data_IF_852000451146
#
_entry.id   IF_852000451146
#
_cell.length_a   1.000
_cell.length_b   1.000
_cell.length_c   1.000
_cell.angle_alpha   90.00
_cell.angle_beta   90.00
_cell.angle_gamma   90.00
#
_symmetry.space_group_name_H-M   'P 1'
#
loop_
_entity.id
_entity.type
_entity.pdbx_description
1 polymer ?
#
# COMPACT_ATOMS: atom_id res chain seq x y z
N UNK A 1 -10.06 2.58 16.76
CA UNK A 1 -9.25 3.60 15.87
C UNK A 1 -8.99 3.73 14.50
N UNK A 2 -8.61 4.73 13.81
CA UNK A 2 -8.44 4.98 12.62
C UNK A 2 -6.94 4.44 12.22
N UNK A 3 -5.96 4.64 13.23
CA UNK A 3 -4.96 4.10 13.04
C UNK A 3 -4.77 2.27 13.11
N UNK A 4 -5.74 1.89 13.47
CA UNK A 4 -5.67 0.43 13.48
C UNK A 4 -6.33 0.08 12.16
N UNK A 5 -7.37 1.01 11.29
CA UNK A 5 -7.49 0.41 10.48
C UNK A 5 -6.85 0.88 8.83
N UNK A 6 -5.76 1.81 8.92
CA UNK A 6 -4.33 2.30 8.40
C UNK A 6 -3.93 1.46 8.22
N UNK A 7 -3.19 0.54 9.60
CA UNK A 7 -2.49 -0.59 9.26
C UNK A 7 -2.85 -1.72 8.79
N UNK A 8 -4.10 -1.98 8.74
CA UNK A 8 -5.31 -3.42 8.35
C UNK A 8 -4.78 -3.24 6.85
N UNK A 9 -5.34 -1.97 6.07
CA UNK A 9 -5.51 -1.29 4.31
C UNK A 9 -3.97 -1.57 4.01
N UNK A 10 -3.08 -1.04 4.26
CA UNK A 10 -1.27 -1.02 4.45
C UNK A 10 -1.33 -3.03 3.96
N UNK A 11 -1.39 -3.63 5.37
CA UNK A 11 -0.94 -4.90 5.36
C UNK A 11 -1.92 -5.75 3.81
N UNK A 12 -3.16 -5.53 3.69
CA UNK A 12 -3.51 -5.72 2.57
C UNK A 12 -3.10 -5.20 1.02
N UNK A 13 -2.73 -4.38 1.63
CA UNK A 13 -2.12 -3.32 0.05
C UNK A 13 -0.74 -4.13 0.03
N UNK A 14 -0.11 -4.61 0.68
CA UNK A 14 1.47 -5.70 0.58
C UNK A 14 0.92 -6.91 0.59
N UNK A 15 0.13 -7.49 0.74
CA UNK A 15 -0.41 -8.68 0.24
C UNK A 15 -0.30 -8.82 -1.09
N UNK A 16 -1.27 -7.66 -1.44
CA UNK A 16 -1.68 -8.08 -2.85
C UNK A 16 -0.43 -7.47 -3.77
N UNK A 17 0.82 -6.63 -3.46
CA UNK A 17 1.70 -6.44 -3.88
C UNK A 17 2.59 -8.01 -4.03
N UNK A 18 2.67 -8.76 -2.89
CA UNK A 18 3.33 -9.71 -3.14
C UNK A 18 2.77 -10.93 -3.56
N UNK A 19 1.16 -10.87 -4.13
CA UNK A 19 1.04 -11.70 -4.89
C UNK A 19 1.42 -11.53 -6.34
N UNK A 20 0.95 -10.48 -6.87
CA UNK A 20 1.81 -9.61 -8.13
C UNK A 20 2.85 -9.88 -8.25
N UNK A 21 3.99 -9.55 -7.23
CA UNK A 21 5.36 -10.25 -7.48
C UNK A 21 5.68 -11.18 -7.73
N UNK A 22 5.26 -12.38 -6.98
CA UNK A 22 5.04 -13.72 -7.26
C UNK A 22 4.89 -13.88 -8.83
N UNK A 23 3.60 -13.49 -9.12
CA UNK A 23 3.06 -13.75 -10.34
C UNK A 23 4.04 -13.07 -11.17
N UNK A 24 4.46 -12.23 -11.32
CA UNK A 24 5.43 -11.42 -12.08
C UNK A 24 7.10 -12.53 -11.86
N UNK A 25 7.25 -12.91 -10.69
CA UNK A 25 8.70 -13.48 -10.95
C UNK A 25 8.09 -15.15 -11.62
N UNK A 26 7.28 -15.68 -11.32
CA UNK A 26 6.45 -17.25 -11.67
C UNK A 26 6.01 -16.99 -12.78
N UNK A 27 5.33 -16.43 -13.46
CA UNK A 27 5.08 -16.32 -14.83
C UNK A 27 5.40 -14.90 -15.68
N UNK A 28 6.64 -14.13 -15.53
CA UNK A 28 6.75 -13.21 -16.33
C UNK A 28 7.96 -13.98 -17.10
N UNK A 29 7.77 -14.07 -18.28
CA UNK A 29 8.81 -13.94 -19.22
C UNK A 29 8.81 -12.57 -19.67
N UNK A 30 10.00 -11.79 -18.52
CA UNK A 30 10.56 -10.47 -18.52
C UNK A 30 10.39 -9.70 -19.86
N UNK A 31 10.42 -10.15 -21.51
CA UNK A 31 10.40 -9.83 -22.69
C UNK A 31 8.84 -9.02 -23.12
N UNK A 32 8.19 -9.69 -22.24
CA UNK A 32 6.69 -8.80 -22.92
C UNK A 32 6.46 -7.68 -21.67
N UNK A 33 6.72 -7.78 -20.72
CA UNK A 33 7.03 -6.20 -19.44
C UNK A 33 6.43 -5.15 -20.30
N UNK A 34 5.19 -4.59 -20.18
CA UNK A 34 4.65 -3.55 -20.85
C UNK A 34 4.16 -2.07 -19.47
N UNK A 35 5.12 -1.22 -19.34
CA UNK A 35 4.98 -0.26 -18.68
C UNK A 35 2.87 0.39 -18.62
N UNK A 36 2.85 0.51 -19.65
CA UNK A 36 1.57 1.12 -19.85
C UNK A 36 0.81 0.57 -21.08
N UNK A 37 -0.02 -0.24 -21.22
CA UNK A 37 -0.98 -0.75 -22.27
C UNK A 37 -2.75 -0.43 -21.79
N UNK A 38 -2.89 0.04 -23.10
CA UNK A 38 -4.63 0.21 -22.81
C UNK A 38 -5.13 -1.31 -23.88
N UNK A 39 -6.57 -1.29 -23.11
CA UNK A 39 -7.16 -2.66 -23.57
C UNK A 39 -8.66 -2.06 -23.44
N UNK A 40 -9.53 -2.75 -23.75
CA UNK A 40 -11.26 -2.66 -23.52
C UNK A 40 -11.64 -2.47 -22.16
N UNK A 41 -10.78 -3.90 -21.35
CA UNK A 41 -10.62 -3.24 -19.78
C UNK A 41 -10.28 -2.04 -19.06
N UNK A 42 -9.55 -1.52 -19.79
CA UNK A 42 -8.81 0.01 -19.16
C UNK A 42 -7.77 0.04 -19.73
N UNK A 43 -7.02 0.76 -18.64
CA UNK A 43 -5.28 1.11 -18.70
C UNK A 43 -4.89 0.13 -17.61
N UNK A 44 -4.07 -0.74 -17.92
CA UNK A 44 -3.33 -1.50 -17.85
C UNK A 44 -1.71 -1.55 -17.47
N UNK A 45 -1.33 -1.68 -16.54
CA UNK A 45 0.43 -1.67 -15.95
C UNK A 45 1.27 -2.88 -15.33
N UNK A 46 1.79 -3.26 -15.88
CA UNK A 46 2.21 -4.26 -14.93
C UNK A 46 3.50 -3.97 -14.20
N UNK A 47 3.09 -2.76 -13.52
CA UNK A 47 3.93 -2.18 -12.26
C UNK A 47 2.82 -2.03 -11.48
N UNK A 48 2.07 -2.85 -11.03
CA UNK A 48 0.84 -2.96 -10.18
C UNK A 48 1.94 -3.36 -8.68
N UNK A 49 2.61 -3.77 -8.79
CA UNK A 49 3.74 -4.51 -7.85
C UNK A 49 4.37 -2.84 -7.05
N UNK A 50 4.75 -1.97 -7.65
CA UNK A 50 5.37 -1.32 -7.22
C UNK A 50 4.02 0.00 -7.12
N UNK A 51 2.87 0.17 -7.06
CA UNK A 51 1.97 0.79 -6.79
C UNK A 51 1.08 0.35 -5.50
N UNK A 52 1.44 -0.78 -5.68
CA UNK A 52 0.73 -1.61 -4.28
C UNK A 52 1.42 -1.88 -2.86
N UNK A 53 3.26 -1.48 -3.55
CA UNK A 53 4.40 -1.77 -2.72
C UNK A 53 4.24 0.02 -1.78
N UNK A 54 4.23 0.90 -2.73
CA UNK A 54 4.21 2.40 -2.61
C UNK A 54 2.75 2.91 -1.46
N UNK A 55 2.21 2.62 -1.66
CA UNK A 55 0.90 2.69 -1.23
C UNK A 55 0.70 1.83 0.22
N UNK A 56 0.93 0.64 0.11
CA UNK A 56 0.91 -0.20 1.49
C UNK A 56 2.10 0.86 2.06
N UNK A 57 3.40 1.27 1.65
CA UNK A 57 4.03 2.22 2.94
C UNK A 57 3.73 3.24 3.18
N UNK A 58 3.24 4.43 2.19
CA UNK A 58 2.84 4.98 2.24
C UNK A 58 1.50 5.14 3.49
N UNK A 59 0.27 4.53 3.14
CA UNK A 59 -0.76 4.48 4.73
C UNK A 59 0.38 3.56 5.77
N UNK A 60 0.99 2.91 5.65
CA UNK A 60 1.76 2.88 7.59
C UNK A 60 2.25 4.18 7.50
N UNK A 61 3.05 4.54 6.95
CA UNK A 61 3.55 5.88 7.27
C UNK A 61 2.67 7.30 8.14
N UNK A 62 1.17 6.92 7.48
CA UNK A 62 0.03 7.68 7.90
C UNK A 62 -0.36 7.39 8.92
N UNK A 63 -0.67 5.82 9.40
CA UNK A 63 -1.28 5.34 10.75
C UNK A 63 -0.06 5.54 11.68
N UNK A 64 0.97 5.65 11.33
CA UNK A 64 2.25 5.77 12.61
C UNK A 64 1.79 7.41 12.89
N UNK A 65 2.31 8.32 11.69
CA UNK A 65 1.91 9.82 12.18
C UNK A 65 0.26 9.70 13.00
N UNK A 66 -1.26 9.28 12.26
CA UNK A 66 -1.93 9.27 13.45
C UNK A 66 -1.67 8.75 14.76
N UNK A 67 -1.02 7.67 15.01
CA UNK A 67 -0.91 7.31 16.44
C UNK A 67 -0.30 8.03 17.28
N UNK A 68 1.00 8.81 16.87
CA UNK A 68 1.33 9.77 17.43
C UNK A 68 0.43 11.23 17.79
N UNK A 69 0.04 11.55 16.82
CA UNK A 69 -0.97 12.59 17.01
C UNK A 69 -2.19 12.66 18.13
N UNK A 70 -2.50 11.20 18.22
CA UNK A 70 -3.71 10.96 18.78
C UNK A 70 -3.28 10.70 20.37
N UNK A 71 -2.10 10.39 20.28
CA UNK A 71 -1.14 9.77 21.72
C UNK A 71 -0.81 11.36 22.19
N UNK A 72 -0.16 12.45 21.43
CA UNK A 72 -0.01 13.51 21.90
C UNK A 72 -1.01 14.41 22.79
N UNK A 73 -2.22 13.92 21.76
CA UNK A 73 -3.33 14.87 21.92
C UNK A 73 -3.93 14.22 23.70
N UNK A 74 -4.17 13.11 23.70
CA UNK A 74 -4.41 12.52 25.39
C UNK A 74 -2.95 12.58 26.00
N UNK A 75 -2.38 13.15 26.10
CA UNK A 75 -1.34 13.21 27.16
C UNK A 75 -1.56 14.32 27.41
N UNK A 76 -1.91 15.73 26.55
CA UNK A 76 -1.76 16.81 26.88
C UNK A 76 -3.35 17.50 27.38
N UNK A 77 -4.43 16.67 27.21
CA UNK A 77 -5.24 16.70 27.55
C UNK A 77 -5.72 16.09 29.00
N UNK A 78 -4.62 15.39 29.66
CA UNK A 78 -4.46 14.46 30.91
C UNK A 78 -4.01 15.82 31.87
N UNK A 79 -3.17 16.64 31.57
CA UNK A 79 -2.51 17.41 32.01
C UNK A 79 -2.87 18.48 33.13
N UNK A 80 -4.42 18.85 33.32
CA UNK A 80 -5.01 20.10 33.66
C UNK A 80 -4.95 19.52 35.10
#
# INVERSE_FOLDING_TARGET
SNAVAFKKISLASLIISLCYFFNLFINSNLKEFKFIYVDNMGIHTDMEVFIFLFAAAFIFILAKVFDKAVTFKEENDLTI
#
